data_IF_196292529287
#
_entry.id   IF_196292529287
#
_cell.length_a   1.000
_cell.length_b   1.000
_cell.length_c   1.000
_cell.angle_alpha   90.00
_cell.angle_beta   90.00
_cell.angle_gamma   90.00
#
_symmetry.space_group_name_H-M   'P 1'
#
loop_
_entity.id
_entity.type
_entity.pdbx_description
1 polymer ?
#
# COMPACT_ATOMS: atom_id res chain seq x y z
N UNK A 1 2.18 36.59 41.24
CA UNK A 1 0.98 36.94 40.15
C UNK A 1 1.52 36.12 38.80
N UNK A 2 1.45 34.91 39.10
CA UNK A 2 1.54 34.10 37.67
C UNK A 2 0.86 34.65 36.62
N UNK A 3 1.20 35.14 35.27
CA UNK A 3 0.27 35.39 34.20
C UNK A 3 0.25 33.72 33.96
N UNK A 4 -1.10 33.29 33.23
CA UNK A 4 -1.36 31.79 32.62
C UNK A 4 -0.38 31.68 31.69
N UNK A 5 0.49 31.14 31.01
CA UNK A 5 0.92 31.13 29.57
C UNK A 5 0.23 30.92 28.35
N UNK A 6 -0.18 31.54 27.32
CA UNK A 6 -1.14 30.96 26.86
C UNK A 6 -0.87 29.55 25.86
N UNK A 7 -1.66 28.56 26.15
CA UNK A 7 -1.41 27.28 25.30
C UNK A 7 -0.69 27.15 23.87
N UNK A 8 0.70 26.80 24.21
CA UNK A 8 1.07 26.53 22.54
C UNK A 8 0.27 25.95 21.79
N UNK A 9 0.07 27.00 20.20
CA UNK A 9 -0.37 26.18 19.33
C UNK A 9 0.24 25.01 18.95
N UNK A 10 0.36 23.81 19.58
CA UNK A 10 0.44 22.57 18.97
C UNK A 10 -0.36 22.27 18.02
N UNK A 11 -0.03 22.34 16.66
CA UNK A 11 -0.64 21.70 15.54
C UNK A 11 -0.69 20.47 16.14
N UNK A 12 -1.90 19.43 16.64
CA UNK A 12 -2.14 18.79 17.49
C UNK A 12 -1.73 17.37 16.38
N UNK A 13 -0.93 16.00 16.76
CA UNK A 13 -0.42 15.28 15.72
C UNK A 13 -1.42 14.53 15.41
N UNK A 14 -2.48 14.84 15.63
CA UNK A 14 -3.78 13.84 14.78
C UNK A 14 -4.05 14.70 13.76
N UNK A 15 -4.35 16.54 14.29
CA UNK A 15 -4.31 17.34 12.94
C UNK A 15 -3.57 17.54 11.53
N UNK A 16 -2.27 16.92 11.94
CA UNK A 16 -1.17 16.53 11.24
C UNK A 16 -1.06 15.76 10.36
N UNK A 17 -1.38 14.62 10.82
CA UNK A 17 -1.54 13.23 9.93
C UNK A 17 -2.69 12.79 9.56
N UNK A 18 -4.28 13.93 9.93
CA UNK A 18 -5.03 13.93 9.43
C UNK A 18 -4.94 14.31 8.52
N UNK A 19 -4.24 15.96 8.08
CA UNK A 19 -4.25 16.07 6.87
C UNK A 19 -3.20 15.48 5.69
N UNK A 20 -2.35 15.04 6.62
CA UNK A 20 -1.68 14.26 5.31
C UNK A 20 -2.29 13.31 4.97
N UNK A 21 -3.17 12.24 5.81
CA UNK A 21 -3.63 11.36 5.26
C UNK A 21 -5.12 11.89 4.28
N UNK A 22 -5.31 12.74 4.61
CA UNK A 22 -6.62 13.37 3.73
C UNK A 22 -6.06 13.81 2.08
N UNK A 23 -5.09 14.20 1.98
CA UNK A 23 -3.98 14.63 1.04
C UNK A 23 -3.94 13.49 0.38
N UNK A 24 -3.14 12.71 0.65
CA UNK A 24 -2.96 10.94 0.16
C UNK A 24 -3.81 10.40 -0.37
N UNK A 25 -5.26 10.21 0.35
CA UNK A 25 -6.04 9.83 0.38
C UNK A 25 -7.07 10.65 -1.12
N UNK A 26 -7.07 11.67 -0.87
CA UNK A 26 -7.22 12.57 -2.29
C UNK A 26 -6.96 11.89 -3.74
N UNK A 27 -5.67 11.71 -3.56
CA UNK A 27 -4.59 11.26 -4.66
C UNK A 27 -5.02 9.91 -4.99
N UNK A 28 -5.17 9.21 -3.93
CA UNK A 28 -5.61 7.71 -4.35
C UNK A 28 -6.70 7.71 -4.69
N UNK A 29 -7.75 8.12 -4.65
CA UNK A 29 -8.87 8.15 -5.32
C UNK A 29 -9.06 9.00 -6.73
N UNK A 30 -8.27 9.69 -6.83
CA UNK A 30 -7.76 10.30 -8.48
C UNK A 30 -7.25 9.05 -9.26
N UNK A 31 -6.22 8.76 -8.50
CA UNK A 31 -5.49 7.41 -8.89
C UNK A 31 -6.35 6.62 -9.56
N UNK A 32 -7.25 5.53 -8.38
CA UNK A 32 -7.97 4.59 -8.92
C UNK A 32 -9.23 5.17 -9.66
N UNK A 33 -10.04 6.37 -9.50
CA UNK A 33 -10.62 6.33 -11.06
C UNK A 33 -9.77 6.58 -12.22
N UNK A 34 -8.78 7.50 -12.47
CA UNK A 34 -8.10 7.02 -13.47
C UNK A 34 -7.67 5.49 -14.13
N UNK A 35 -7.40 4.60 -13.13
CA UNK A 35 -7.46 3.16 -12.86
C UNK A 35 -8.15 2.16 -13.62
N UNK A 36 -9.64 3.07 -12.77
CA UNK A 36 -10.96 2.18 -12.63
C UNK A 36 -11.34 2.83 -14.39
N UNK A 37 -10.81 3.94 -15.17
CA UNK A 37 -11.43 3.77 -16.68
C UNK A 37 -10.30 3.02 -17.43
N UNK A 38 -8.85 3.21 -17.13
CA UNK A 38 -8.37 2.27 -18.00
C UNK A 38 -8.48 1.00 -17.87
N UNK A 39 -9.00 0.59 -17.07
CA UNK A 39 -9.55 -0.88 -16.77
C UNK A 39 -11.10 -1.23 -17.59
N UNK A 40 -12.10 -0.32 -17.66
CA UNK A 40 -12.93 -0.23 -18.16
C UNK A 40 -12.81 -0.08 -19.62
N UNK A 41 -11.84 1.06 -20.18
CA UNK A 41 -11.49 0.91 -21.57
C UNK A 41 -10.59 -0.40 -22.35
N UNK A 42 -9.83 -1.15 -21.62
CA UNK A 42 -9.31 -2.00 -21.63
C UNK A 42 -10.72 -3.42 -21.89
N UNK A 43 -10.53 -3.86 -23.62
CA UNK A 43 -11.63 -4.66 -24.03
C UNK A 43 -11.16 -6.25 -23.41
N UNK A 44 -12.47 -6.82 -23.53
CA UNK A 44 -11.95 -8.50 -22.66
C UNK A 44 -11.42 -8.93 -24.11
N UNK A 45 -10.76 -8.78 -25.07
CA UNK A 45 -10.73 -9.32 -26.21
C UNK A 45 -9.48 -9.42 -26.30
N UNK A 46 -8.97 -7.96 -26.42
CA UNK A 46 -7.37 -7.88 -25.27
C UNK A 46 -7.11 -8.45 -24.57
N UNK A 47 -7.83 -8.56 -23.35
CA UNK A 47 -7.06 -9.56 -22.21
C UNK A 47 -7.67 -11.23 -22.87
N UNK A 48 -8.15 -11.57 -23.47
CA UNK A 48 -8.71 -12.55 -24.02
C UNK A 48 -7.35 -13.64 -24.52
N UNK A 49 -7.20 -12.66 -25.65
CA UNK A 49 -5.77 -12.87 -26.57
C UNK A 49 -4.59 -12.97 -25.81
N UNK A 50 -4.55 -11.71 -24.42
CA UNK A 50 -3.11 -11.80 -23.95
C UNK A 50 -2.85 -13.23 -23.11
N UNK A 51 -3.88 -13.71 -22.64
CA UNK A 51 -3.88 -14.69 -22.21
C UNK A 51 -4.23 -16.05 -22.60
N UNK A 52 -4.16 -15.89 -23.46
CA UNK A 52 -4.32 -17.44 -24.29
C UNK A 52 -2.64 -17.52 -25.29
N UNK A 53 -2.33 -16.85 -25.57
CA UNK A 53 -0.60 -17.15 -25.95
C UNK A 53 0.33 -17.06 -24.91
N UNK A 54 0.90 -18.17 -25.22
CA UNK A 54 1.86 -18.74 -24.61
C UNK A 54 3.25 -17.48 -24.57
N UNK A 55 3.03 -16.04 -24.44
CA UNK A 55 3.93 -15.56 -23.80
C UNK A 55 4.43 -15.32 -22.15
N UNK A 56 5.41 -15.17 -21.87
CA UNK A 56 6.00 -15.11 -20.81
C UNK A 56 5.27 -14.21 -19.10
N UNK A 57 4.04 -13.53 -19.36
CA UNK A 57 3.27 -13.05 -18.64
C UNK A 57 2.97 -14.32 -17.27
N UNK A 58 3.81 -13.15 -15.80
CA UNK A 58 3.10 -14.14 -14.78
C UNK A 58 2.11 -14.27 -14.92
N UNK A 59 1.47 -15.32 -14.15
CA UNK A 59 0.04 -15.61 -13.73
C UNK A 59 -0.60 -14.69 -13.10
N UNK A 60 0.07 -13.92 -11.80
CA UNK A 60 -0.51 -12.96 -11.43
C UNK A 60 -1.05 -12.03 -12.21
N UNK A 61 -0.27 -11.44 -12.86
CA UNK A 61 -0.59 -10.47 -13.86
C UNK A 61 -1.62 -10.94 -14.34
N UNK A 62 -2.25 -11.80 -14.81
CA UNK A 62 -3.15 -12.22 -16.67
C UNK A 62 -4.08 -12.06 -15.30
N UNK A 63 -4.12 -12.64 -14.20
CA UNK A 63 -5.37 -12.81 -13.09
C UNK A 63 -5.67 -11.21 -13.04
N UNK A 64 -5.11 -10.57 -12.16
CA UNK A 64 -5.36 -8.70 -12.47
C UNK A 64 -5.62 -8.29 -13.60
N UNK A 65 -5.84 -8.57 -14.64
CA UNK A 65 -5.94 -7.84 -15.77
C UNK A 65 -7.25 -8.73 -15.95
N UNK A 66 -7.27 -10.16 -15.71
CA UNK A 66 -8.89 -10.83 -15.95
C UNK A 66 -9.87 -9.93 -14.75
N UNK A 67 -9.33 -9.54 -13.25
CA UNK A 67 -10.23 -9.13 -11.93
C UNK A 67 -9.94 -7.55 -12.31
N UNK A 68 -9.59 -6.57 -13.43
CA UNK A 68 -9.29 -5.58 -13.45
C UNK A 68 -10.67 -4.27 -12.87
N UNK A 69 -11.24 -4.39 -13.21
CA UNK A 69 -12.58 -3.93 -12.84
C UNK A 69 -12.99 -3.61 -11.47
N UNK A 70 -13.15 -5.46 -10.80
CA UNK A 70 -13.29 -5.53 -9.48
C UNK A 70 -12.05 -5.18 -8.81
N UNK A 71 -11.15 -5.36 -8.90
CA UNK A 71 -10.02 -4.51 -8.55
C UNK A 71 -9.16 -3.53 -8.14
N UNK A 72 -10.32 -2.57 -9.32
CA UNK A 72 -10.06 -0.95 -9.33
C UNK A 72 -11.30 -0.73 -8.66
N UNK A 73 -12.45 -1.20 -8.81
CA UNK A 73 -13.63 -0.49 -7.31
C UNK A 73 -13.21 -0.87 -5.66
N UNK A 74 -12.08 -1.87 -6.18
CA UNK A 74 -11.69 -2.19 -4.39
C UNK A 74 -10.68 -0.82 -3.99
N UNK A 75 -10.02 -0.89 -5.03
CA UNK A 75 -8.74 -0.07 -4.46
C UNK A 75 -9.75 1.59 -4.29
N UNK A 76 -10.54 1.61 -5.26
CA UNK A 76 -11.22 2.62 -5.09
C UNK A 76 -11.94 3.00 -3.58
N UNK A 77 -12.94 2.35 -3.53
CA UNK A 77 -13.79 2.00 -1.84
C UNK A 77 -12.71 1.64 -0.80
N UNK A 78 -11.46 0.86 -0.76
CA UNK A 78 -10.54 1.35 0.38
C UNK A 78 -9.99 3.08 0.37
N UNK A 79 -9.85 3.44 -0.93
CA UNK A 79 -9.28 5.35 -0.82
C UNK A 79 -10.32 6.30 -0.64
N UNK A 80 -11.75 5.81 -1.16
CA UNK A 80 -12.75 6.55 -0.05
C UNK A 80 -12.87 6.25 1.29
N UNK A 81 -12.88 5.22 2.11
CA UNK A 81 -12.68 4.68 2.99
C UNK A 81 -11.99 5.70 4.05
N UNK A 82 -10.01 5.02 3.50
CA UNK A 82 -9.32 6.24 4.25
C UNK A 82 -9.68 7.48 3.84
N UNK A 83 -10.18 8.08 3.16
CA UNK A 83 -10.75 9.59 3.22
C UNK A 83 -11.45 9.95 4.50
N UNK A 84 -12.61 9.46 4.02
CA UNK A 84 -13.96 9.23 4.72
C UNK A 84 -13.60 9.63 6.41
N UNK A 85 -12.35 8.27 6.89
CA UNK A 85 -11.45 8.24 8.03
C UNK A 85 -10.91 9.56 8.01
N UNK A 86 -9.95 10.08 7.33
CA UNK A 86 -9.04 11.30 7.42
C UNK A 86 -10.23 12.12 7.73
N UNK A 87 -11.00 12.10 6.61
CA UNK A 87 -11.94 13.73 7.50
C UNK A 87 -12.69 13.17 9.13
N UNK A 88 -12.87 12.06 9.19
CA UNK A 88 -13.15 11.66 10.54
C UNK A 88 -12.44 12.27 11.92
N UNK A 89 -10.76 12.29 11.48
CA UNK A 89 -10.25 12.04 12.69
C UNK A 89 -9.69 13.77 12.39
N UNK A 90 -9.99 14.93 11.42
CA UNK A 90 -9.99 15.94 11.50
C UNK A 90 -11.34 16.75 12.02
N UNK A 91 -12.26 15.92 12.11
CA UNK A 91 -13.28 15.92 13.08
C UNK A 91 -13.79 15.27 14.21
N UNK A 92 -12.34 15.22 14.84
CA UNK A 92 -12.04 14.45 16.51
C UNK A 92 -13.18 13.21 16.54
N UNK A 93 -14.11 12.41 15.72
CA UNK A 93 -14.60 11.46 15.87
C UNK A 93 -13.87 10.31 16.31
N UNK A 94 -14.13 9.21 17.37
CA UNK A 94 -13.71 8.38 17.66
C UNK A 94 -13.89 7.09 17.09
N UNK A 95 -15.05 7.03 16.21
CA UNK A 95 -15.23 6.03 15.34
C UNK A 95 -13.76 6.40 14.36
N UNK A 96 -13.25 6.84 13.55
CA UNK A 96 -12.25 6.83 12.69
C UNK A 96 -11.00 7.01 13.41
N UNK A 97 -11.08 7.45 14.63
CA UNK A 97 -9.41 6.51 15.22
C UNK A 97 -9.13 5.02 15.22
N UNK A 98 -10.69 4.76 15.48
CA UNK A 98 -10.57 2.77 15.57
C UNK A 98 -10.60 2.78 13.87
N UNK A 99 -10.96 3.01 13.44
CA UNK A 99 -10.73 2.77 11.59
C UNK A 99 -9.77 2.83 11.20
N UNK A 100 -9.03 3.81 11.31
CA UNK A 100 -7.54 4.36 11.16
C UNK A 100 -6.76 3.74 11.41
N UNK A 101 -7.02 3.18 12.90
CA UNK A 101 -5.97 2.13 13.48
C UNK A 101 -6.12 0.45 12.48
N UNK A 102 -7.21 0.47 12.18
CA UNK A 102 -7.40 -1.35 11.39
C UNK A 102 -7.00 -0.83 10.50
N UNK A 103 -7.09 0.19 9.71
CA UNK A 103 -6.30 0.66 8.26
C UNK A 103 -4.54 0.57 8.28
N UNK A 104 -4.50 0.87 9.32
CA UNK A 104 -2.94 0.87 9.33
C UNK A 104 -2.06 -0.38 10.18
N UNK A 105 -2.82 -0.93 10.69
CA UNK A 105 -2.63 -2.71 10.72
C UNK A 105 -2.77 -3.54 9.76
N UNK A 106 -4.03 -3.05 9.11
CA UNK A 106 -3.93 -3.92 7.29
C UNK A 106 -3.13 -3.72 6.72
N UNK A 107 -2.77 -2.29 6.37
CA UNK A 107 -1.55 -1.71 5.68
C UNK A 107 -0.04 -2.06 6.40
N UNK A 108 -0.01 -2.09 7.29
CA UNK A 108 1.62 -3.11 7.96
C UNK A 108 1.60 -4.48 7.56
N UNK A 109 0.36 -5.30 7.57
CA UNK A 109 0.18 -6.69 7.13
C UNK A 109 0.44 -6.95 5.98
N UNK A 110 -0.41 -6.26 4.98
CA UNK A 110 0.03 -6.38 3.97
C UNK A 110 1.46 -5.90 2.80
N UNK A 111 2.11 -4.90 3.49
CA UNK A 111 3.16 -4.12 3.47
C UNK A 111 4.10 -5.60 3.58
N UNK A 112 3.94 -6.57 4.71
CA UNK A 112 4.69 -7.83 5.23
C UNK A 112 4.87 -8.02 4.04
N UNK A 113 3.45 -8.99 3.31
CA UNK A 113 3.24 -9.89 2.56
C UNK A 113 3.43 -9.84 1.15
N UNK A 114 3.68 -8.12 1.06
CA UNK A 114 4.72 -7.92 -0.14
C UNK A 114 5.70 -8.28 -0.54
N UNK A 115 6.62 -8.48 0.68
CA UNK A 115 7.86 -9.21 0.49
C UNK A 115 7.94 -10.97 -0.58
N UNK A 116 6.64 -11.44 -0.03
CA UNK A 116 6.66 -12.51 -0.96
C UNK A 116 6.31 -12.75 -2.41
N UNK A 117 5.55 -11.59 -2.75
CA UNK A 117 5.96 -11.39 -3.66
C UNK A 117 7.27 -10.70 -4.70
N UNK A 118 7.91 -10.36 -3.72
CA UNK A 118 9.38 -10.31 -4.39
C UNK A 118 10.25 -11.64 -5.41
N UNK A 119 9.91 -12.45 -3.84
CA UNK A 119 10.65 -14.06 -4.13
C UNK A 119 9.74 -13.91 -6.31
N UNK A 120 8.64 -14.32 -5.73
CA UNK A 120 7.78 -14.92 -6.99
C UNK A 120 7.75 -14.36 -8.00
N UNK A 121 8.00 -13.28 -8.23
CA UNK A 121 8.70 -11.88 -9.64
C UNK A 121 10.14 -12.53 -9.96
N UNK A 122 11.17 -12.86 -9.11
CA UNK A 122 12.42 -13.35 -9.96
C UNK A 122 12.42 -14.69 -10.11
N UNK A 123 11.26 -15.43 -9.55
CA UNK A 123 11.45 -16.73 -9.90
C UNK A 123 10.55 -16.86 -11.20
N UNK A 124 9.77 -16.05 -11.36
CA UNK A 124 8.68 -16.03 -12.61
C UNK A 124 9.41 -15.69 -14.25
N UNK A 125 10.56 -14.48 -13.86
CA UNK A 125 11.38 -13.83 -14.54
C UNK A 125 12.82 -14.50 -15.05
N UNK A 126 12.95 -15.79 -14.07
CA UNK A 126 13.43 -16.46 -14.63
C UNK A 126 12.99 -18.07 -15.46
N UNK A 127 11.59 -18.40 -15.31
CA UNK A 127 10.90 -19.13 -16.15
C UNK A 127 10.20 -18.71 -17.61
N UNK A 128 10.75 -17.02 -17.76
CA UNK A 128 10.36 -16.42 -19.18
C UNK A 128 11.78 -17.34 -19.94
N UNK A 129 12.68 -17.89 -19.95
CA UNK A 129 14.02 -18.29 -20.53
C UNK A 129 13.85 -19.66 -20.80
N UNK A 130 14.08 -20.03 -21.90
CA UNK A 130 14.05 -21.62 -22.37
C UNK A 130 14.59 -22.53 -21.60
N UNK A 131 14.52 -23.44 -21.16
CA UNK A 131 15.47 -24.48 -20.03
C UNK A 131 16.59 -24.68 -21.38
N UNK A 132 16.60 -24.70 -22.77
CA UNK A 132 18.17 -24.76 -23.06
C UNK A 132 19.10 -23.84 -23.05
N UNK A 133 18.46 -22.62 -22.93
CA UNK A 133 19.23 -21.52 -22.82
C UNK A 133 19.93 -21.32 -21.23
N UNK A 134 19.01 -21.54 -20.08
CA UNK A 134 19.62 -21.82 -18.89
C UNK A 134 20.60 -22.93 -18.81
N UNK A 135 21.24 -23.72 -19.21
CA UNK A 135 22.24 -24.87 -19.25
C UNK A 135 22.99 -24.40 -19.97
N UNK A 136 22.91 -23.50 -20.56
CA UNK A 136 24.39 -22.78 -21.34
C UNK A 136 25.03 -21.71 -20.40
N UNK A 137 26.42 -21.67 -20.35
CA UNK A 137 27.56 -20.69 -19.84
C UNK A 137 26.62 -19.76 -19.49
N UNK A 138 26.12 -18.97 -20.46
CA UNK A 138 25.83 -17.77 -20.72
C UNK A 138 24.03 -17.22 -19.72
N UNK A 139 23.50 -18.75 -20.00
CA UNK A 139 22.31 -18.41 -19.20
C UNK A 139 22.96 -18.69 -17.25
N UNK A 140 23.68 -19.75 -17.25
CA UNK A 140 23.91 -19.39 -15.25
C UNK A 140 24.96 -18.79 -15.04
N UNK A 141 25.72 -17.42 -16.06
CA UNK A 141 26.30 -16.47 -15.73
C UNK A 141 24.67 -15.39 -15.28
N UNK A 142 23.82 -15.66 -16.03
CA UNK A 142 22.75 -15.05 -16.22
C UNK A 142 21.49 -14.95 -14.71
N UNK A 143 21.87 -16.55 -14.31
CA UNK A 143 20.82 -16.85 -13.41
C UNK A 143 21.96 -16.55 -12.03
N UNK A 144 23.20 -16.63 -11.91
CA UNK A 144 24.22 -15.80 -10.84
C UNK A 144 23.93 -14.32 -10.72
N UNK A 145 23.79 -13.67 -11.74
CA UNK A 145 23.24 -12.39 -11.17
C UNK A 145 22.32 -12.25 -11.57
N UNK A 146 21.29 -12.71 -11.41
CA UNK A 146 20.11 -12.69 -11.22
C UNK A 146 19.34 -13.16 -9.47
N UNK A 147 20.52 -14.06 -8.98
CA UNK A 147 20.21 -14.12 -7.85
C UNK A 147 21.07 -12.99 -6.92
N UNK A 148 21.56 -12.79 -7.24
CA UNK A 148 22.81 -11.51 -6.93
C UNK A 148 21.97 -10.42 -6.70
N UNK A 149 20.76 -9.94 -7.71
CA UNK A 149 20.04 -9.09 -7.76
C UNK A 149 19.07 -9.64 -7.00
N UNK A 150 18.54 -10.61 -6.91
CA UNK A 150 17.35 -11.12 -5.62
C UNK A 150 17.46 -10.80 -4.40
N UNK A 151 18.55 -11.24 -4.15
CA UNK A 151 19.42 -11.02 -2.77
C UNK A 151 19.39 -9.21 -1.82
N UNK A 152 20.26 -8.76 -3.64
CA UNK A 152 19.91 -7.04 -2.70
C UNK A 152 18.76 -6.37 -2.71
N UNK A 153 17.50 -6.73 -3.88
CA UNK A 153 16.67 -6.46 -3.75
C UNK A 153 15.36 -6.62 -2.97
N UNK A 154 15.50 -8.33 -2.32
CA UNK A 154 15.13 -8.53 -0.92
C UNK A 154 15.36 -7.97 0.37
N UNK A 155 17.06 -7.75 0.03
CA UNK A 155 17.32 -7.02 1.55
C UNK A 155 17.03 -5.43 1.72
N UNK A 156 16.89 -4.59 0.64
CA UNK A 156 16.40 -3.39 0.06
C UNK A 156 15.05 -3.54 0.54
N UNK A 157 13.83 -4.45 0.02
CA UNK A 157 12.89 -4.39 0.10
C UNK A 157 12.33 -4.73 1.82
N UNK A 158 12.81 -5.71 2.41
CA UNK A 158 12.82 -5.88 3.76
C UNK A 158 13.14 -4.67 4.66
N UNK A 159 14.19 -3.72 4.29
CA UNK A 159 14.37 -2.37 5.15
C UNK A 159 13.16 -1.64 5.04
N UNK A 160 12.72 -1.92 4.04
CA UNK A 160 11.74 -0.25 3.22
C UNK A 160 10.06 -1.16 3.93
N UNK A 161 9.95 -2.21 4.08
CA UNK A 161 9.08 -3.00 4.57
C UNK A 161 8.56 -2.67 6.04
N UNK A 162 9.81 -3.37 7.02
CA UNK A 162 10.34 -3.26 8.18
C UNK A 162 10.22 -1.51 8.72
N UNK A 163 11.00 -0.69 8.18
CA UNK A 163 10.74 0.78 8.56
C UNK A 163 9.74 0.97 8.52
N UNK A 164 8.38 1.16 7.18
CA UNK A 164 7.38 1.13 7.48
C UNK A 164 6.39 0.42 8.31
N UNK A 165 6.30 -0.73 8.23
CA UNK A 165 5.97 -1.83 9.74
C UNK A 165 6.38 -0.82 11.28
N UNK A 166 7.36 -0.55 11.41
CA UNK A 166 7.58 -0.10 12.66
C UNK A 166 6.87 1.79 13.04
N UNK A 167 6.75 2.44 11.96
CA UNK A 167 6.21 3.50 11.67
C UNK A 167 4.94 3.19 11.97
N UNK A 168 3.97 2.25 11.13
CA UNK A 168 2.78 2.31 11.07
C UNK A 168 2.25 1.78 12.82
N UNK A 169 3.03 1.13 13.21
CA UNK A 169 2.80 0.52 14.41
C UNK A 169 3.03 1.74 15.81
N UNK A 170 4.18 2.51 15.37
CA UNK A 170 4.61 3.67 16.27
C UNK A 170 2.78 4.15 16.12
N UNK A 171 2.51 5.01 15.09
CA UNK A 171 1.19 5.51 14.96
C UNK A 171 0.01 5.05 15.60
N UNK A 172 0.34 4.00 15.69
CA UNK A 172 -1.13 3.02 16.13
C UNK A 172 -1.27 3.03 18.16
N UNK A 173 0.31 3.08 18.21
CA UNK A 173 0.92 3.19 19.93
C UNK A 173 0.33 4.74 20.12
N UNK A 174 0.65 6.00 19.42
CA UNK A 174 0.62 7.56 19.72
C UNK A 174 -0.97 7.58 19.59
N UNK A 175 -1.79 6.95 18.69
CA UNK A 175 -2.89 7.11 18.43
C UNK A 175 -3.76 6.18 19.69
N UNK A 176 -3.31 5.74 20.37
CA UNK A 176 -3.66 4.67 21.52
C UNK A 176 -3.23 5.66 23.14
N UNK A 177 -2.26 6.23 22.84
CA UNK A 177 -1.57 7.31 24.01
C UNK A 177 -3.27 7.84 24.57
N UNK A 178 -3.45 7.84 26.05
CA UNK A 178 -4.20 8.89 27.35
C UNK A 178 -4.13 10.10 26.26
N UNK A 179 -3.21 11.02 26.10
CA UNK A 179 -3.11 12.15 25.71
C UNK A 179 -4.37 12.38 24.35
N UNK A 180 -3.49 11.82 23.49
CA UNK A 180 -4.66 11.58 22.04
C UNK A 180 -5.92 11.13 21.86
N UNK A 181 -6.28 9.98 22.97
CA UNK A 181 -7.58 9.39 23.32
C UNK A 181 -8.23 10.50 23.92
N UNK A 182 -7.59 11.66 24.96
CA UNK A 182 -8.89 12.57 25.64
C UNK A 182 -9.07 13.78 24.43
N UNK A 183 -8.07 13.93 23.48
CA UNK A 183 -9.09 14.58 22.51
C UNK A 183 -9.78 14.08 21.27
N UNK A 184 -10.48 12.97 21.31
CA UNK A 184 -11.62 12.58 20.53
C UNK A 184 -13.21 11.81 21.53
N UNK A 185 -12.29 12.54 23.11
CA UNK A 185 -13.87 12.12 24.00
C UNK A 185 -13.87 13.92 24.57
N UNK A 186 -13.32 14.64 24.11
CA UNK A 186 -13.79 15.78 24.86
C UNK A 186 -15.15 16.57 23.77
N UNK A 187 -16.18 16.72 24.15
CA UNK A 187 -17.34 17.51 23.41
C UNK A 187 -16.54 18.75 22.53
N UNK A 188 -17.31 18.47 21.60
CA UNK A 188 -17.00 20.01 20.61
C UNK A 188 -17.75 21.23 20.92
N UNK A 189 -17.08 21.91 21.83
CA UNK A 189 -17.43 23.49 22.42
C UNK A 189 -17.25 24.11 21.02
#
# INVERSE_FOLDING_TARGET
MQLPLPPAPRAGFVSVLAKITLILAGLSVAWSLVQGLIALLVSDDWVTLLASRDWPIPAGLIWALVHRVPLSLGMLALSVLTLVTAWGLLKRREWARRVFIALLLVSAVTNLLSLLLVGQMFDAMIAMYPQEFLHSADGQALIAQMQASRVMSMATSAVGVLTMAVLHVWIVWKLCSAGVRAEFRAPAA
#
